data_IF_519857486469
#
_entry.id   IF_519857486469
#
_cell.length_a   1.000
_cell.length_b   1.000
_cell.length_c   1.000
_cell.angle_alpha   90.00
_cell.angle_beta   90.00
_cell.angle_gamma   90.00
#
_symmetry.space_group_name_H-M   'P 1'
#
loop_
_entity.id
_entity.type
_entity.pdbx_description
1 polymer ?
#
# COMPACT_ATOMS: atom_id res chain seq x y z
N UNK A 1 -12.37 -36.63 4.12
CA UNK A 1 -10.20 -36.47 4.00
C UNK A 1 -10.60 -35.13 3.30
N UNK A 2 -9.63 -34.19 3.31
CA UNK A 2 -10.06 -32.87 2.61
C UNK A 2 -9.32 -33.27 1.06
N UNK A 3 -10.51 -32.33 0.27
CA UNK A 3 -10.72 -32.57 -1.21
C UNK A 3 -8.60 -31.87 -1.29
N UNK A 4 -8.52 -32.42 -2.65
CA UNK A 4 -7.61 -32.26 -3.29
C UNK A 4 -7.50 -30.95 -4.29
N UNK A 5 -7.01 -30.10 -3.64
CA UNK A 5 -7.30 -28.59 -4.35
C UNK A 5 -6.50 -28.56 -6.53
N UNK A 6 -7.57 -28.52 -6.77
CA UNK A 6 -6.65 -28.61 -8.00
C UNK A 6 -6.65 -27.14 -8.72
N UNK A 7 -5.56 -26.74 -9.45
CA UNK A 7 -5.75 -25.64 -10.07
C UNK A 7 -4.51 -25.96 -11.72
N UNK A 8 -4.84 -24.76 -12.41
CA UNK A 8 -3.95 -24.60 -13.95
C UNK A 8 -2.76 -24.26 -13.18
N UNK A 9 -2.56 -22.74 -13.56
CA UNK A 9 -1.60 -22.11 -13.13
C UNK A 9 -1.51 -21.54 -12.27
N UNK A 10 -0.81 -21.29 -11.46
CA UNK A 10 -0.93 -20.05 -9.73
C UNK A 10 0.34 -19.04 -10.10
N UNK A 11 -0.14 -17.79 -10.46
CA UNK A 11 0.78 -16.71 -10.20
C UNK A 11 1.36 -16.14 -8.87
N UNK A 12 2.71 -15.98 -8.76
CA UNK A 12 2.84 -15.65 -7.65
C UNK A 12 3.20 -14.27 -7.53
N UNK A 13 2.67 -13.54 -6.89
CA UNK A 13 3.39 -11.67 -7.37
C UNK A 13 4.53 -11.71 -6.07
N UNK A 14 5.68 -11.37 -6.63
CA UNK A 14 6.16 -11.23 -6.16
C UNK A 14 7.49 -12.54 -5.54
N UNK A 15 8.86 -12.35 -5.19
CA UNK A 15 9.82 -13.31 -4.91
C UNK A 15 10.12 -12.82 -3.54
N UNK A 16 9.98 -11.56 -2.81
CA UNK A 16 10.76 -11.28 -1.81
C UNK A 16 9.76 -11.93 -0.59
N UNK A 17 10.11 -11.94 0.93
CA UNK A 17 10.02 -12.83 1.72
C UNK A 17 8.40 -13.68 1.52
N UNK A 18 7.39 -12.68 1.41
CA UNK A 18 5.81 -13.13 1.24
C UNK A 18 5.47 -14.56 0.00
N UNK A 19 6.39 -13.97 -1.45
CA UNK A 19 6.58 -14.57 -2.74
C UNK A 19 7.11 -16.10 -2.31
N UNK A 20 8.33 -16.02 -1.64
CA UNK A 20 9.12 -17.05 -1.30
C UNK A 20 7.93 -17.98 -0.23
N UNK A 21 7.85 -17.64 0.88
CA UNK A 21 6.27 -18.07 1.64
C UNK A 21 5.73 -18.99 1.00
N UNK A 22 4.88 -17.86 0.36
CA UNK A 22 3.56 -18.93 -0.68
C UNK A 22 4.23 -20.06 -2.01
N UNK A 23 5.12 -19.48 -2.81
CA UNK A 23 5.66 -21.09 -3.48
C UNK A 23 5.93 -22.06 -2.66
N UNK A 24 6.47 -21.50 -1.46
CA UNK A 24 7.36 -22.84 -0.67
C UNK A 24 6.02 -23.61 0.06
N UNK A 25 4.64 -22.70 0.78
CA UNK A 25 3.58 -23.58 0.66
C UNK A 25 3.02 -24.72 -0.41
N UNK A 26 2.98 -23.62 -1.46
CA UNK A 26 2.44 -24.51 -2.53
C UNK A 26 2.98 -25.77 -3.01
N UNK A 27 4.33 -25.61 -3.60
CA UNK A 27 4.78 -26.77 -3.45
C UNK A 27 5.13 -27.89 -2.24
N UNK A 28 5.14 -27.62 -0.58
CA UNK A 28 4.84 -28.33 -0.12
C UNK A 28 3.39 -28.81 -0.23
N UNK A 29 2.30 -28.14 -0.58
CA UNK A 29 0.85 -28.72 -0.65
C UNK A 29 0.96 -30.09 -1.49
N UNK A 30 1.38 -29.55 -2.80
CA UNK A 30 1.89 -30.73 -4.17
C UNK A 30 2.50 -31.74 -3.79
N UNK A 31 3.89 -31.76 -2.91
CA UNK A 31 4.30 -32.69 -2.41
C UNK A 31 3.63 -33.94 -1.23
N UNK A 32 2.97 -33.25 -0.65
CA UNK A 32 1.71 -34.07 0.46
C UNK A 32 0.28 -34.48 -0.33
N UNK A 33 0.37 -34.06 -1.86
CA UNK A 33 -1.01 -34.60 -2.61
C UNK A 33 -2.39 -34.28 -2.24
N UNK A 34 -2.08 -32.92 -1.45
CA UNK A 34 -3.29 -31.56 -0.85
C UNK A 34 -3.54 -30.78 -1.95
N UNK A 35 -2.20 -30.47 -2.87
CA UNK A 35 -2.73 -29.76 -4.30
C UNK A 35 -2.10 -30.63 -5.64
N UNK A 36 -2.92 -30.11 -7.14
CA UNK A 36 -2.05 -30.12 -7.95
C UNK A 36 -2.15 -28.87 -8.40
N UNK A 37 -1.37 -28.51 -9.43
CA UNK A 37 -1.17 -27.57 -10.44
C UNK A 37 -0.43 -27.74 -11.52
N UNK A 38 -0.47 -27.32 -12.50
CA UNK A 38 0.46 -27.36 -14.07
C UNK A 38 1.85 -26.68 -13.63
N UNK A 39 1.39 -25.50 -13.14
CA UNK A 39 2.88 -24.22 -12.67
C UNK A 39 2.50 -23.47 -11.50
N UNK A 40 3.48 -23.13 -11.22
CA UNK A 40 3.97 -21.96 -9.97
C UNK A 40 4.71 -20.75 -10.78
N UNK A 41 4.01 -20.25 -10.94
CA UNK A 41 5.31 -18.83 -11.52
C UNK A 41 5.40 -17.71 -10.36
N UNK A 42 6.85 -17.42 -10.01
CA UNK A 42 6.75 -16.60 -9.00
C UNK A 42 7.34 -15.55 -10.29
N UNK A 43 6.56 -14.20 -9.65
CA UNK A 43 6.87 -13.26 -10.95
C UNK A 43 7.78 -11.84 -9.92
N UNK A 44 9.55 -11.92 -10.28
CA UNK A 44 9.63 -10.21 -9.81
C UNK A 44 10.10 -9.84 -10.87
N UNK A 45 10.99 -8.45 -10.12
CA UNK A 45 11.60 -7.59 -10.86
C UNK A 45 13.26 -8.13 -10.79
N UNK A 46 13.26 -8.58 -9.57
CA UNK A 46 14.78 -8.91 -9.34
C UNK A 46 15.03 -10.41 -10.22
N UNK A 47 16.09 -10.74 -10.53
CA UNK A 47 16.24 -11.88 -11.19
C UNK A 47 16.87 -12.83 -10.31
N UNK A 48 17.34 -12.16 -9.05
CA UNK A 48 17.94 -12.93 -7.78
C UNK A 48 17.40 -13.16 -6.67
N UNK A 49 15.85 -12.92 -7.12
CA UNK A 49 14.91 -12.48 -5.82
C UNK A 49 14.77 -13.57 -4.79
N UNK A 50 14.42 -13.69 -3.41
CA UNK A 50 14.52 -14.81 -2.47
C UNK A 50 14.30 -16.22 -2.84
N UNK A 51 13.14 -15.85 -3.65
CA UNK A 51 11.91 -17.19 -4.23
C UNK A 51 13.15 -17.89 -4.54
N UNK A 52 13.81 -17.71 -5.68
CA UNK A 52 14.46 -18.14 -6.47
C UNK A 52 15.65 -18.65 -5.90
N UNK A 53 16.56 -18.04 -5.09
CA UNK A 53 17.05 -18.63 -4.44
C UNK A 53 17.27 -19.63 -3.31
N UNK A 54 15.85 -18.94 -2.48
CA UNK A 54 15.65 -20.30 -1.74
C UNK A 54 15.13 -21.60 -1.99
N UNK A 55 13.99 -21.55 -3.26
CA UNK A 55 13.40 -22.49 -3.81
C UNK A 55 13.89 -23.01 -5.18
N UNK A 56 14.58 -22.42 -6.25
CA UNK A 56 15.19 -22.86 -6.95
C UNK A 56 13.97 -23.31 -8.56
N UNK A 57 14.52 -23.10 -9.79
CA UNK A 57 13.48 -24.02 -10.58
C UNK A 57 13.11 -25.63 -10.20
N UNK A 58 11.58 -25.71 -10.27
CA UNK A 58 11.21 -27.35 -10.59
C UNK A 58 10.51 -27.72 -12.01
N UNK A 59 9.81 -28.54 -12.04
CA UNK A 59 9.26 -29.18 -13.31
C UNK A 59 7.45 -28.54 -13.45
N UNK A 60 7.36 -27.75 -11.89
CA UNK A 60 6.19 -27.32 -11.91
C UNK A 60 6.11 -25.68 -10.76
N UNK A 61 7.93 -25.30 -11.01
CA UNK A 61 7.61 -24.03 -10.85
C UNK A 61 8.79 -23.17 -11.45
N UNK A 62 8.75 -21.91 -12.08
CA UNK A 62 9.22 -21.13 -12.96
C UNK A 62 9.14 -19.95 -12.51
N UNK A 63 10.10 -19.12 -13.14
CA UNK A 63 10.39 -17.83 -12.75
C UNK A 63 10.40 -16.97 -13.60
N UNK A 64 9.42 -15.49 -13.54
CA UNK A 64 9.29 -14.71 -14.89
C UNK A 64 9.90 -12.93 -13.70
N UNK A 65 11.08 -12.61 -14.82
CA UNK A 65 11.67 -11.46 -14.58
C UNK A 65 10.90 -10.13 -15.21
N UNK A 66 10.24 -9.57 -14.82
CA UNK A 66 9.81 -8.34 -15.27
C UNK A 66 8.78 -7.77 -14.39
N UNK A 67 8.28 -6.08 -14.65
CA UNK A 67 7.62 -5.74 -13.31
C UNK A 67 6.34 -5.90 -13.61
N UNK A 68 5.18 -5.87 -12.70
CA UNK A 68 4.42 -6.84 -12.44
C UNK A 68 3.14 -6.68 -13.83
N UNK A 69 3.12 -4.82 -13.94
CA UNK A 69 2.16 -4.08 -14.64
C UNK A 69 2.32 -4.78 -16.28
N UNK A 70 3.82 -4.78 -16.24
CA UNK A 70 3.64 -5.09 -18.08
C UNK A 70 3.88 -7.04 -18.23
N UNK A 71 4.33 -7.65 -16.66
CA UNK A 71 3.52 -9.21 -17.03
C UNK A 71 2.01 -9.70 -16.85
N UNK A 72 1.26 -8.96 -16.03
CA UNK A 72 -0.16 -9.31 -16.12
C UNK A 72 -0.78 -8.48 -17.29
N UNK A 73 -0.04 -7.39 -18.24
CA UNK A 73 -0.96 -7.22 -19.08
C UNK A 73 -0.28 -8.09 -20.26
N UNK A 74 0.31 -8.79 -20.24
CA UNK A 74 0.53 -9.93 -20.88
C UNK A 74 -0.05 -11.26 -20.80
N UNK A 75 -0.16 -11.34 -19.56
CA UNK A 75 -0.81 -12.63 -19.26
C UNK A 75 -2.19 -12.46 -18.91
N UNK A 76 -2.90 -11.58 -18.78
CA UNK A 76 -4.19 -11.40 -18.74
C UNK A 76 -4.88 -11.10 -20.26
N UNK A 77 -4.36 -10.84 -20.88
CA UNK A 77 -4.44 -9.67 -22.31
C UNK A 77 -4.14 -10.86 -23.09
N UNK A 78 -3.98 -12.24 -22.59
CA UNK A 78 -3.67 -13.66 -23.45
C UNK A 78 -4.91 -14.83 -22.72
N UNK A 79 -5.11 -14.41 -21.56
CA UNK A 79 -5.63 -15.26 -20.36
C UNK A 79 -7.48 -15.33 -21.19
N UNK A 80 -7.91 -16.16 -21.31
CA UNK A 80 -9.36 -16.60 -21.39
C UNK A 80 -9.64 -18.13 -20.17
N UNK A 81 -10.88 -17.54 -19.47
CA UNK A 81 -11.85 -18.38 -18.79
C UNK A 81 -11.73 -19.73 -18.74
N UNK A 82 -11.64 -20.84 -17.71
CA UNK A 82 -11.63 -21.85 -17.98
C UNK A 82 -13.05 -22.61 -18.23
N UNK A 83 -12.80 -23.46 -18.76
CA UNK A 83 -13.98 -24.44 -19.50
C UNK A 83 -14.84 -25.24 -17.77
N UNK A 84 -16.35 -24.92 -18.04
CA UNK A 84 -16.87 -25.75 -17.06
C UNK A 84 -16.05 -27.21 -16.87
N UNK A 85 -15.62 -27.74 -15.70
CA UNK A 85 -14.76 -28.75 -15.44
C UNK A 85 -13.18 -28.90 -15.56
N UNK A 86 -12.83 -27.57 -16.31
CA UNK A 86 -11.61 -27.76 -16.21
C UNK A 86 -10.40 -26.65 -15.27
N UNK A 87 -9.62 -27.33 -14.79
CA UNK A 87 -9.04 -26.30 -13.57
C UNK A 87 -8.67 -24.61 -13.86
N UNK A 88 -9.05 -23.74 -12.97
CA UNK A 88 -8.72 -22.11 -13.14
C UNK A 88 -7.44 -22.10 -13.05
N UNK A 89 -7.07 -20.80 -13.44
CA UNK A 89 -5.68 -19.89 -12.81
C UNK A 89 -6.04 -19.47 -12.09
N UNK A 90 -4.94 -19.40 -11.21
CA UNK A 90 -4.80 -18.20 -9.80
C UNK A 90 -4.14 -17.56 -9.86
N UNK A 91 -4.12 -15.99 -8.80
CA UNK A 91 -3.15 -15.31 -8.77
C UNK A 91 -3.28 -15.45 -6.92
N UNK A 92 -1.37 -15.32 -6.58
CA UNK A 92 -1.33 -14.68 -5.07
C UNK A 92 -0.83 -13.84 -5.16
N UNK A 93 -1.93 -12.70 -4.60
CA UNK A 93 -1.40 -11.12 -4.70
C UNK A 93 -0.60 -10.89 -2.96
N UNK A 94 0.39 -9.96 -3.41
CA UNK A 94 1.07 -9.70 -2.43
C UNK A 94 0.40 -8.70 -1.44
N UNK A 95 1.05 -8.78 -0.02
CA UNK A 95 -0.33 -7.80 1.04
C UNK A 95 0.34 -6.50 0.97
N UNK A 96 1.95 -6.29 -0.03
CA UNK A 96 1.96 -4.90 0.41
C UNK A 96 2.23 -4.29 -1.20
N UNK A 97 1.46 -4.24 -1.88
CA UNK A 97 1.72 -3.83 -3.28
C UNK A 97 0.53 -3.23 -4.04
N UNK A 98 0.96 -2.23 -4.73
CA UNK A 98 -0.58 -1.72 -5.37
C UNK A 98 -1.85 -2.44 -5.79
N UNK A 99 -2.35 -1.61 -6.10
CA UNK A 99 -3.86 -2.95 -6.86
C UNK A 99 -3.87 -3.17 -8.01
N UNK A 100 -2.91 -3.87 -8.21
CA UNK A 100 -2.06 -4.23 -9.58
C UNK A 100 -3.85 -4.63 -10.78
N UNK A 101 -4.82 -5.48 -10.10
CA UNK A 101 -5.58 -6.15 -10.92
C UNK A 101 -6.44 -5.22 -11.43
N UNK A 102 -6.89 -3.57 -10.69
CA UNK A 102 -7.20 -2.48 -10.72
C UNK A 102 -6.76 -1.67 -12.24
N UNK A 103 -5.16 -1.71 -11.63
CA UNK A 103 -4.20 -1.08 -12.92
C UNK A 103 -4.17 -1.62 -14.07
N UNK A 104 -4.57 -3.08 -14.39
CA UNK A 104 -4.33 -3.61 -15.69
C UNK A 104 -5.69 -3.25 -15.92
N UNK A 105 -7.36 -3.22 -15.18
CA UNK A 105 -8.68 -3.22 -15.61
C UNK A 105 -8.65 -1.53 -15.90
N UNK A 106 -7.73 -0.75 -15.35
CA UNK A 106 -7.84 0.88 -15.78
C UNK A 106 -6.88 0.79 -17.06
N UNK A 107 -6.07 -0.10 -17.34
CA UNK A 107 -5.21 -0.07 -18.71
C UNK A 107 -6.14 -0.64 -19.86
N UNK A 108 -7.05 -1.45 -19.34
CA UNK A 108 -7.92 -2.70 -20.43
C UNK A 108 -9.18 -1.18 -20.96
N UNK A 109 -9.36 -0.08 -20.03
CA UNK A 109 -10.75 0.91 -20.35
C UNK A 109 -9.97 1.84 -20.90
N UNK A 110 -8.53 2.50 -21.15
CA UNK A 110 -8.01 3.42 -21.44
C UNK A 110 -7.90 3.13 -22.88
N UNK A 111 -7.37 1.86 -23.12
CA UNK A 111 -7.01 1.12 -24.01
C UNK A 111 -8.30 1.01 -25.24
N UNK A 112 -9.14 0.52 -24.62
CA UNK A 112 -10.59 0.24 -25.17
C UNK A 112 -11.62 1.32 -25.87
N UNK A 113 -11.21 2.68 -25.18
CA UNK A 113 -11.90 3.99 -25.23
C UNK A 113 -10.72 5.34 -25.45
N UNK A 114 -9.84 5.42 -25.99
CA UNK A 114 -9.05 6.09 -26.00
C UNK A 114 -9.29 7.97 -26.09
N UNK A 115 -10.76 8.02 -26.58
CA UNK A 115 -11.19 9.40 -27.14
C UNK A 115 -12.38 9.48 -25.75
N UNK A 116 -12.21 8.73 -24.65
CA UNK A 116 -13.13 9.04 -23.66
C UNK A 116 -12.52 9.49 -22.49
N UNK A 117 -12.67 9.93 -21.14
CA UNK A 117 -12.56 10.22 -20.29
C UNK A 117 -12.49 8.95 -19.29
N UNK A 118 -11.50 8.69 -19.13
CA UNK A 118 -11.10 7.54 -18.04
C UNK A 118 -9.94 7.70 -17.02
N UNK A 119 -10.96 7.92 -16.38
CA UNK A 119 -10.17 8.22 -14.56
C UNK A 119 -10.46 7.28 -13.67
N UNK A 120 -9.26 7.65 -12.42
CA UNK A 120 -9.41 7.29 -11.28
C UNK A 120 -10.05 7.91 -10.77
N UNK A 121 -10.86 8.27 -9.37
CA UNK A 121 -11.38 8.79 -8.02
C UNK A 121 -11.45 8.51 -7.07
N UNK A 122 -11.44 8.94 -6.30
CA UNK A 122 -11.80 8.53 -4.70
C UNK A 122 -12.80 8.06 -4.58
N UNK A 123 -12.66 6.37 -4.02
CA UNK A 123 -13.98 5.92 -3.18
C UNK A 123 -14.60 6.52 -2.82
N UNK A 124 -16.26 6.98 -2.81
CA UNK A 124 -16.68 7.80 -2.12
C UNK A 124 -17.75 7.32 -0.75
N UNK A 125 -18.40 7.87 0.28
CA UNK A 125 -18.92 7.36 1.64
C UNK A 125 -17.85 6.43 2.33
N UNK A 126 -18.72 5.87 3.22
CA UNK A 126 -18.02 4.95 4.47
C UNK A 126 -18.32 3.83 4.22
N UNK A 127 -16.96 2.45 4.13
CA UNK A 127 -17.46 1.36 4.38
C UNK A 127 -17.69 0.71 5.87
N UNK A 128 -17.98 1.22 6.44
CA UNK A 128 -17.94 0.92 8.28
C UNK A 128 -16.72 0.18 8.79
N UNK A 129 -15.48 0.54 8.34
CA UNK A 129 -14.42 -0.05 8.65
C UNK A 129 -13.69 0.66 9.88
N UNK A 130 -13.01 -0.15 11.02
CA UNK A 130 -12.56 1.17 11.68
C UNK A 130 -11.16 1.64 11.29
N UNK A 131 -9.93 0.86 10.39
CA UNK A 131 -9.12 1.72 9.73
C UNK A 131 -9.74 1.27 7.93
N UNK A 132 -9.45 2.61 7.75
CA UNK A 132 -9.84 3.37 6.79
C UNK A 132 -8.81 4.54 6.00
N UNK A 133 -8.26 4.25 5.03
CA UNK A 133 -7.21 5.49 4.46
C UNK A 133 -7.18 5.26 3.53
N UNK A 134 -7.17 6.52 2.32
CA UNK A 134 -6.85 6.89 1.08
C UNK A 134 -5.59 7.09 0.91
N UNK A 135 -5.08 6.64 -0.58
CA UNK A 135 -3.87 6.66 -1.28
C UNK A 135 -3.98 8.21 -1.96
N UNK A 136 -2.74 9.35 -1.45
CA UNK A 136 -2.86 10.16 -2.41
C UNK A 136 -3.55 10.13 -4.01
N UNK A 137 -3.70 11.86 -4.30
CA UNK A 137 -3.73 11.37 -6.29
C UNK A 137 -2.05 11.08 -6.66
N UNK A 138 -1.91 10.45 -7.78
CA UNK A 138 -3.15 10.10 -8.65
C UNK A 138 -3.49 8.59 -8.32
N UNK A 139 -2.99 7.73 -7.29
CA UNK A 139 -3.89 6.38 -7.30
C UNK A 139 -5.34 6.40 -6.50
N UNK A 140 -5.44 7.13 -5.85
CA UNK A 140 -6.76 7.02 -4.63
C UNK A 140 -7.13 5.78 -4.33
N UNK A 141 -6.31 5.05 -4.41
CA UNK A 141 -6.62 3.60 -3.51
C UNK A 141 -6.94 3.37 -2.14
N UNK A 142 -8.06 3.21 -1.56
CA UNK A 142 -8.76 3.09 -0.51
C UNK A 142 -7.99 1.51 0.24
N UNK A 143 -7.73 1.86 1.31
CA UNK A 143 -7.24 0.55 2.04
C UNK A 143 -7.82 0.39 3.19
N UNK A 144 -8.82 -0.72 3.88
CA UNK A 144 -9.69 -0.44 4.51
C UNK A 144 -9.56 -2.11 5.24
N UNK A 145 -9.69 -2.04 6.37
CA UNK A 145 -9.80 -3.43 7.65
C UNK A 145 -10.53 -3.11 8.64
N UNK A 146 -11.22 -4.43 8.73
CA UNK A 146 -12.10 -4.46 10.15
C UNK A 146 -11.43 -4.62 10.87
N UNK A 147 -10.33 -5.06 10.98
CA UNK A 147 -9.61 -5.24 12.28
C UNK A 147 -8.86 -3.68 12.34
N UNK A 148 -8.79 -3.14 13.35
CA UNK A 148 -7.87 -2.09 14.07
C UNK A 148 -6.74 -2.24 14.51
N UNK A 149 -6.63 -3.80 14.77
CA UNK A 149 -5.11 -4.42 15.34
C UNK A 149 -4.07 -4.71 13.99
N UNK A 150 -2.96 -5.58 14.63
CA UNK A 150 -2.50 -5.78 13.64
C UNK A 150 -2.75 -7.25 13.51
N UNK A 151 -3.08 -8.04 12.90
CA UNK A 151 -3.20 -9.04 12.11
C UNK A 151 -1.73 -9.92 11.83
N UNK A 152 -1.49 -10.99 12.75
CA UNK A 152 -0.51 -12.37 11.88
C UNK A 152 -0.48 -11.55 10.03
N UNK A 153 0.49 -11.32 9.13
CA UNK A 153 0.82 -11.37 7.82
C UNK A 153 -0.01 -12.31 7.34
N UNK A 154 0.48 -13.82 7.51
CA UNK A 154 -0.23 -14.94 7.22
C UNK A 154 -1.16 -15.42 7.67
N UNK A 155 -2.61 -14.01 8.36
CA UNK A 155 -3.67 -14.90 8.92
C UNK A 155 -4.36 -15.54 7.65
N UNK A 156 -5.33 -16.46 7.88
CA UNK A 156 -5.74 -17.42 7.02
C UNK A 156 -7.60 -17.30 7.38
N UNK A 157 -7.38 -16.48 8.19
CA UNK A 157 -9.08 -15.82 8.33
C UNK A 157 -9.72 -16.84 8.69
N UNK A 158 -9.39 -17.50 9.73
CA UNK A 158 -10.24 -18.79 10.44
C UNK A 158 -11.48 -18.31 10.83
N UNK A 159 -12.30 -19.43 10.32
CA UNK A 159 -13.62 -19.22 11.39
C UNK A 159 -14.14 -18.54 12.86
N UNK A 160 -13.08 -18.75 13.78
CA UNK A 160 -13.12 -18.20 14.72
C UNK A 160 -11.91 -17.43 15.43
N UNK A 161 -12.52 -16.04 15.00
CA UNK A 161 -10.95 -14.95 15.01
C UNK A 161 -10.10 -15.10 16.40
N UNK A 162 -8.68 -15.53 16.32
CA UNK A 162 -7.95 -15.30 17.44
C UNK A 162 -7.84 -13.97 18.42
N UNK A 163 -8.33 -12.77 17.50
CA UNK A 163 -7.86 -11.90 18.20
C UNK A 163 -9.64 -10.93 18.97
N UNK A 164 -10.56 -11.55 18.69
CA UNK A 164 -11.83 -11.59 19.16
C UNK A 164 -12.47 -12.57 19.84
N UNK A 165 -12.03 -13.89 19.78
CA UNK A 165 -12.17 -15.22 20.37
C UNK A 165 -13.24 -15.72 19.94
N UNK A 166 -14.33 -14.92 19.25
CA UNK A 166 -15.50 -15.35 18.68
C UNK A 166 -15.46 -15.34 17.24
N UNK A 167 -16.35 -15.86 16.30
CA UNK A 167 -17.21 -15.76 14.93
C UNK A 167 -16.91 -14.51 14.44
N UNK A 168 -16.26 -14.04 13.31
CA UNK A 168 -16.23 -13.21 12.81
C UNK A 168 -17.94 -12.60 11.99
N UNK A 169 -18.36 -11.00 12.37
CA UNK A 169 -19.41 -10.51 11.91
C UNK A 169 -19.64 -10.01 10.55
N UNK A 170 -18.34 -10.09 10.03
CA UNK A 170 -18.12 -8.82 8.93
C UNK A 170 -17.54 -9.65 7.57
N UNK A 171 -17.96 -9.79 6.42
CA UNK A 171 -17.16 -10.03 5.10
C UNK A 171 -17.47 -8.37 4.29
N UNK A 172 -16.15 -8.44 4.01
CA UNK A 172 -15.38 -7.02 3.08
C UNK A 172 -16.32 -6.87 1.72
N UNK A 173 -16.60 -8.40 1.09
CA UNK A 173 -17.46 -8.08 -0.11
C UNK A 173 -18.68 -7.58 0.33
N UNK A 174 -19.38 -8.11 0.94
CA UNK A 174 -20.51 -7.28 1.43
C UNK A 174 -20.40 -5.91 1.79
N UNK A 175 -19.48 -5.60 2.77
CA UNK A 175 -19.33 -3.89 2.83
C UNK A 175 -19.23 -3.07 1.79
N UNK A 176 -18.78 -3.90 0.28
CA UNK A 176 -18.28 -3.35 -0.87
C UNK A 176 -19.31 -3.27 -1.30
N UNK A 177 -20.21 -4.17 -2.03
CA UNK A 177 -21.50 -4.20 -1.99
C UNK A 177 -22.62 -3.36 -1.89
N UNK A 178 -22.84 -2.88 -0.63
CA UNK A 178 -22.90 -1.97 0.16
C UNK A 178 -22.98 -0.54 0.09
N UNK A 179 -21.73 -0.90 -0.20
CA UNK A 179 -21.16 0.72 -1.00
C UNK A 179 -22.17 1.29 -1.90
N UNK A 180 -21.62 0.27 -3.09
CA UNK A 180 -22.23 0.31 -4.69
C UNK A 180 -23.94 0.37 -4.52
N UNK A 181 -24.46 -0.19 -4.29
CA UNK A 181 -25.79 0.03 -3.32
C UNK A 181 -26.22 1.08 -3.20
N UNK A 182 -25.85 1.75 -1.94
CA UNK A 182 -25.70 3.35 -1.52
C UNK A 182 -25.91 3.92 -2.69
N UNK A 183 -24.53 4.09 -3.56
CA UNK A 183 -24.14 5.08 -3.94
C UNK A 183 -25.20 5.24 -5.37
N UNK A 184 -25.43 3.76 -6.09
CA UNK A 184 -26.50 3.80 -6.85
C UNK A 184 -27.95 4.61 -6.47
N UNK A 185 -28.35 4.03 -5.21
CA UNK A 185 -29.62 5.20 -4.43
C UNK A 185 -29.73 6.24 -4.61
N UNK A 186 -28.18 7.24 -4.56
CA UNK A 186 -28.16 8.11 -4.31
C UNK A 186 -28.11 8.77 -6.31
N UNK A 187 -28.26 7.94 -7.22
CA UNK A 187 -28.53 8.13 -8.72
C UNK A 187 -27.11 7.78 -9.42
N UNK A 188 -25.62 8.00 -8.79
CA UNK A 188 -24.70 7.64 -8.56
C UNK A 188 -24.76 6.63 -10.22
N UNK A 189 -24.23 6.92 -11.00
CA UNK A 189 -23.84 6.08 -12.27
C UNK A 189 -22.91 4.84 -12.23
N UNK A 190 -22.68 3.97 -10.86
CA UNK A 190 -22.09 3.08 -10.45
C UNK A 190 -22.99 1.52 -10.92
N UNK A 191 -21.74 0.94 -11.58
CA UNK A 191 -22.24 -0.45 -11.86
C UNK A 191 -21.30 -1.23 -11.04
N UNK A 192 -21.49 -2.89 -11.11
CA UNK A 192 -20.42 -3.67 -10.55
C UNK A 192 -21.14 -3.58 -9.15
N UNK A 193 -19.84 -4.04 -8.05
CA UNK A 193 -18.70 -4.02 -8.02
C UNK A 193 -18.11 -4.97 -8.70
N UNK A 194 -17.04 -4.73 -9.23
CA UNK A 194 -15.85 -6.01 -9.60
C UNK A 194 -15.07 -6.35 -8.94
N UNK A 195 -14.76 -7.21 -8.13
CA UNK A 195 -14.15 -8.17 -6.67
C UNK A 195 -13.54 -9.18 -7.16
N UNK A 196 -12.60 -9.20 -6.96
CA UNK A 196 -10.95 -10.02 -6.82
C UNK A 196 -10.73 -10.71 -4.98
N UNK A 197 -11.50 -11.34 -4.63
CA UNK A 197 -11.62 -11.90 -3.43
C UNK A 197 -10.72 -13.21 -3.16
N UNK A 198 -9.28 -12.87 -2.36
CA UNK A 198 -8.70 -13.73 -2.11
C UNK A 198 -9.11 -14.71 -0.63
N UNK A 199 -9.15 -16.16 -1.65
CA UNK A 199 -9.64 -17.17 -0.80
C UNK A 199 -8.26 -17.60 -0.17
N UNK A 200 -8.40 -18.58 0.91
CA UNK A 200 -7.05 -19.68 1.14
C UNK A 200 -7.90 -21.12 1.27
N UNK A 201 -6.91 -21.19 0.22
CA UNK A 201 -7.22 -22.61 -0.75
C UNK A 201 -6.44 -23.77 -0.25
N UNK A 202 -4.89 -23.56 -0.08
CA UNK A 202 -3.81 -25.22 0.26
C UNK A 202 -3.07 -24.19 1.43
N UNK A 203 -3.03 -24.53 2.70
CA UNK A 203 -1.78 -24.44 3.58
C UNK A 203 -1.77 -22.78 4.07
N UNK A 204 -2.73 -22.35 3.97
CA UNK A 204 -3.08 -20.42 3.99
C UNK A 204 -2.74 -20.38 3.15
N UNK A 205 -2.52 -20.65 1.83
CA UNK A 205 -2.36 -19.68 0.41
C UNK A 205 -3.13 -18.92 0.13
N UNK A 206 -3.53 -17.61 0.18
CA UNK A 206 -4.61 -16.69 -0.46
C UNK A 206 -4.21 -16.70 -2.11
N UNK A 207 -5.56 -16.68 -2.56
CA UNK A 207 -5.53 -16.54 -3.78
C UNK A 207 -7.45 -16.17 -4.07
N UNK A 208 -6.60 -15.59 -5.58
CA UNK A 208 -7.93 -15.26 -6.17
C UNK A 208 -8.18 -15.46 -8.07
N UNK A 209 -9.29 -16.12 -8.30
CA UNK A 209 -9.12 -16.45 -9.50
C UNK A 209 -8.84 -15.55 -11.00
N UNK A 210 -8.21 -15.89 -12.03
CA UNK A 210 -8.10 -15.28 -13.25
C UNK A 210 -9.47 -15.17 -13.77
N UNK A 211 -10.64 -15.70 -13.75
CA UNK A 211 -11.70 -15.51 -14.45
C UNK A 211 -12.34 -14.54 -13.62
N UNK A 212 -12.07 -14.21 -12.19
CA UNK A 212 -12.79 -12.82 -11.74
C UNK A 212 -12.41 -11.92 -12.27
N UNK A 213 -10.99 -11.92 -12.34
CA UNK A 213 -10.52 -10.77 -13.40
C UNK A 213 -10.89 -9.91 -14.89
N UNK A 214 -10.67 -11.54 -15.47
CA UNK A 214 -11.82 -11.36 -16.37
C UNK A 214 -13.00 -10.68 -16.72
N UNK A 215 -13.97 -11.43 -15.44
CA UNK A 215 -15.39 -10.59 -15.04
C UNK A 215 -15.31 -9.35 -14.74
N UNK A 216 -14.30 -8.94 -13.79
CA UNK A 216 -14.44 -7.56 -13.55
C UNK A 216 -14.23 -6.54 -14.74
N UNK A 217 -13.58 -7.02 -15.70
CA UNK A 217 -13.17 -6.25 -16.74
C UNK A 217 -14.55 -6.33 -18.19
N UNK A 218 -14.68 -7.45 -17.77
CA UNK A 218 -16.33 -7.69 -18.51
C UNK A 218 -17.13 -6.20 -17.74
N UNK A 219 -17.62 -6.52 -16.41
CA UNK A 219 -18.36 -5.88 -16.20
C UNK A 219 -17.99 -3.89 -15.91
N UNK A 220 -16.60 -3.67 -16.30
CA UNK A 220 -15.85 -2.29 -16.86
C UNK A 220 -16.64 -2.18 -18.15
N UNK A 221 -16.29 -3.44 -19.24
CA UNK A 221 -16.80 -2.99 -20.47
C UNK A 221 -18.19 -2.71 -20.66
N UNK A 222 -18.80 -3.44 -20.13
CA UNK A 222 -20.50 -2.85 -20.33
C UNK A 222 -21.18 -1.70 -19.48
N UNK A 223 -20.41 -1.65 -18.32
CA UNK A 223 -20.70 -0.23 -17.65
C UNK A 223 -20.78 1.20 -18.74
N UNK A 224 -19.21 0.71 -19.59
CA UNK A 224 -19.31 1.84 -20.26
C UNK A 224 -19.51 1.96 -22.17
N UNK A 225 -20.20 0.87 -21.90
CA UNK A 225 -20.92 0.27 -23.56
C UNK A 225 -21.49 1.27 -24.18
N UNK A 226 -22.24 2.14 -23.27
CA UNK A 226 -23.04 2.93 -23.92
C UNK A 226 -22.59 4.69 -24.21
N UNK A 227 -21.28 4.58 -23.76
CA UNK A 227 -20.42 5.90 -24.02
C UNK A 227 -21.35 7.06 -23.05
N UNK A 228 -22.16 6.83 -22.29
CA UNK A 228 -22.62 8.09 -21.01
C UNK A 228 -21.79 7.48 -20.10
N UNK A 229 -21.54 8.84 -18.92
CA UNK A 229 -21.09 8.39 -17.70
C UNK A 229 -21.54 7.33 -16.72
N UNK A 230 -20.11 7.00 -16.35
CA UNK A 230 -20.56 5.37 -15.60
C UNK A 230 -18.94 5.07 -14.84
N UNK A 231 -18.99 4.49 -13.82
CA UNK A 231 -18.52 4.24 -12.63
C UNK A 231 -18.35 2.60 -12.21
N UNK A 232 -17.36 2.43 -11.72
CA UNK A 232 -16.99 0.95 -11.38
C UNK A 232 -16.39 0.68 -9.69
N UNK A 233 -16.46 0.31 -9.04
CA UNK A 233 -15.81 0.39 -7.73
C UNK A 233 -15.22 -0.94 -7.99
N UNK A 234 -13.89 -1.66 -8.45
CA UNK A 234 -12.88 -2.36 -8.16
C UNK A 234 -12.33 -2.72 -7.04
N UNK A 235 -12.48 -3.76 -6.56
CA UNK A 235 -11.93 -4.10 -5.24
C UNK A 235 -10.82 -5.75 -5.42
N UNK A 236 -9.99 -5.54 -4.39
CA UNK A 236 -9.12 -7.01 -4.58
C UNK A 236 -8.99 -6.75 -3.04
N UNK A 237 -9.78 -7.91 -2.27
CA UNK A 237 -10.21 -7.81 -0.91
C UNK A 237 -9.95 -9.12 -0.30
N UNK A 238 -9.90 -9.52 1.06
CA UNK A 238 -10.28 -10.92 1.56
C UNK A 238 -11.65 -10.74 2.35
N UNK A 239 -11.80 -11.55 3.49
CA UNK A 239 -12.83 -11.12 4.43
C UNK A 239 -12.68 -10.47 5.66
N UNK A 240 -11.46 -9.51 5.85
CA UNK A 240 -11.23 -8.72 6.43
C UNK A 240 -10.81 -7.12 6.06
N UNK A 241 -10.12 -7.41 5.42
CA UNK A 241 -9.36 -6.35 4.05
C UNK A 241 -9.57 -6.53 3.16
N UNK A 242 -9.28 -4.90 2.37
CA UNK A 242 -8.40 -4.99 0.89
C UNK A 242 -8.33 -3.30 0.63
N UNK A 243 -7.93 -3.49 -0.75
CA UNK A 243 -8.02 -2.52 -1.63
C UNK A 243 -8.90 -2.39 -2.10
N UNK A 244 -9.44 -0.63 -2.86
CA UNK A 244 -10.57 -0.38 -3.55
C UNK A 244 -10.49 0.84 -4.30
N UNK A 245 -10.56 1.02 -5.25
CA UNK A 245 -10.69 2.22 -6.39
C UNK A 245 -11.50 2.25 -7.43
N UNK A 246 -11.84 3.67 -7.79
CA UNK A 246 -13.45 4.23 -7.86
C UNK A 246 -12.98 4.25 -9.71
N UNK A 247 -13.09 3.63 -10.78
CA UNK A 247 -12.91 3.80 -11.79
C UNK A 247 -13.83 5.01 -12.50
N UNK A 248 -13.90 6.02 -13.04
CA UNK A 248 -14.76 6.30 -13.92
C UNK A 248 -14.87 6.40 -15.12
N UNK A 249 -15.86 6.45 -15.88
CA UNK A 249 -16.16 6.66 -17.49
C UNK A 249 -17.26 7.67 -17.97
N UNK A 250 -16.51 8.25 -18.87
CA UNK A 250 -17.70 9.06 -19.60
C UNK A 250 -16.77 9.66 -21.08
N UNK A 251 -17.96 11.01 -21.36
CA UNK A 251 -17.12 11.24 -22.41
C UNK A 251 -16.10 12.64 -21.71
N UNK A 252 -15.02 13.09 -22.92
CA UNK A 252 -14.14 13.98 -22.48
C UNK A 252 -14.80 15.52 -21.59
N UNK A 253 -15.48 15.83 -22.03
CA UNK A 253 -16.85 16.93 -21.59
C UNK A 253 -16.47 16.71 -20.01
N UNK A 254 -17.10 15.46 -19.72
CA UNK A 254 -17.93 15.20 -18.35
C UNK A 254 -16.27 15.22 -17.09
N UNK A 255 -15.83 15.02 -17.34
CA UNK A 255 -14.44 14.82 -16.58
C UNK A 255 -13.96 15.63 -16.14
N UNK A 256 -14.56 16.89 -16.84
CA UNK A 256 -13.88 18.45 -16.69
C UNK A 256 -15.09 19.17 -15.41
N UNK A 257 -16.07 18.95 -14.56
CA UNK A 257 -16.35 18.94 -13.57
C UNK A 257 -17.90 18.65 -13.47
N UNK A 258 -18.59 18.57 -11.91
CA UNK A 258 -18.21 18.99 -10.90
C UNK A 258 -18.39 18.32 -9.38
N UNK A 259 -17.38 18.18 -9.11
CA UNK A 259 -16.78 17.88 -7.65
C UNK A 259 -15.68 18.96 -7.01
N UNK A 260 -14.80 19.55 -7.52
CA UNK A 260 -14.09 20.68 -7.18
C UNK A 260 -14.56 21.11 -6.36
N UNK A 261 -15.59 21.82 -6.11
CA UNK A 261 -15.29 23.33 -4.97
C UNK A 261 -16.03 22.54 -3.19
N UNK A 262 -14.64 22.05 -3.04
CA UNK A 262 -13.77 22.46 -1.85
C UNK A 262 -12.85 21.64 -1.86
N UNK A 263 -11.78 22.28 -1.86
CA UNK A 263 -10.51 22.56 -1.87
C UNK A 263 -9.55 23.27 -2.89
N UNK A 264 -9.62 24.46 -2.11
CA UNK A 264 -8.51 25.65 -3.12
C UNK A 264 -6.98 24.55 -3.38
N UNK A 265 -6.91 24.69 -5.00
CA UNK A 265 -6.18 23.94 -5.76
C UNK A 265 -4.92 25.02 -5.09
N UNK A 266 -3.80 24.36 -4.69
CA UNK A 266 -2.45 25.01 -5.29
C UNK A 266 -1.45 23.13 -6.07
N UNK A 267 -1.74 23.10 -6.82
CA UNK A 267 -0.76 22.82 -7.83
C UNK A 267 -0.07 21.67 -6.99
N UNK A 268 0.04 20.59 -6.24
CA UNK A 268 1.28 19.48 -5.63
C UNK A 268 2.19 19.83 -5.20
N UNK A 269 2.14 21.22 -4.83
CA UNK A 269 3.77 21.16 -3.68
C UNK A 269 2.94 21.74 -2.37
N UNK A 270 3.87 20.62 -1.81
CA UNK A 270 3.48 20.92 -0.33
C UNK A 270 3.08 22.70 0.46
N UNK A 271 2.53 23.15 0.65
CA UNK A 271 2.24 24.65 1.29
C UNK A 271 3.20 24.81 2.31
N UNK A 272 3.42 26.27 2.83
CA UNK A 272 4.36 26.28 3.70
C UNK A 272 3.64 26.21 5.10
N UNK A 273 1.83 26.56 4.97
CA UNK A 273 0.82 25.81 6.14
C UNK A 273 0.92 24.33 6.51
N UNK A 274 0.68 23.19 5.14
CA UNK A 274 0.61 21.65 5.19
C UNK A 274 1.88 21.51 5.63
N UNK A 275 3.06 22.26 5.21
CA UNK A 275 4.56 21.61 6.20
C UNK A 275 4.73 21.58 7.17
N UNK A 276 4.36 22.81 7.85
CA UNK A 276 4.11 23.15 9.68
C UNK A 276 3.39 22.22 10.03
N UNK A 277 1.87 22.02 9.37
CA UNK A 277 0.74 21.27 10.49
C UNK A 277 1.53 20.03 10.43
N UNK A 278 2.01 19.27 9.46
CA UNK A 278 2.46 17.87 9.17
C UNK A 278 4.11 17.81 10.17
N UNK A 279 4.75 18.65 10.22
CA UNK A 279 6.14 18.78 10.97
C UNK A 279 5.97 18.70 12.62
N UNK A 280 4.22 19.78 12.71
CA UNK A 280 3.95 19.55 14.17
C UNK A 280 3.72 18.58 14.72
N UNK A 281 2.49 18.14 13.99
CA UNK A 281 2.39 16.85 13.86
C UNK A 281 3.27 15.50 14.40
N UNK A 282 4.25 15.30 13.44
CA UNK A 282 5.22 14.78 13.34
C UNK A 282 6.33 14.60 14.85
N UNK A 283 6.57 16.19 14.63
CA UNK A 283 7.17 16.09 16.93
C UNK A 283 6.34 15.69 18.13
N UNK A 284 5.05 15.87 18.06
CA UNK A 284 4.24 15.78 18.94
C UNK A 284 4.08 14.22 18.88
N UNK A 285 3.85 13.42 17.53
CA UNK A 285 4.02 11.51 17.58
C UNK A 285 5.22 11.17 18.30
N UNK A 286 6.51 12.34 17.45
CA UNK A 286 7.75 11.56 18.59
C UNK A 286 7.89 11.52 20.12
N UNK A 287 7.39 12.91 20.56
CA UNK A 287 7.89 13.11 21.47
C UNK A 287 6.44 12.08 22.51
N UNK A 288 5.82 11.46 22.03
CA UNK A 288 4.71 10.50 22.95
C UNK A 288 5.19 9.35 22.77
N UNK A 289 6.43 9.15 21.92
CA UNK A 289 6.72 8.06 21.58
C UNK A 289 5.59 6.93 20.58
N UNK A 290 5.18 7.88 19.35
CA UNK A 290 4.24 7.02 18.35
C UNK A 290 5.22 7.19 17.04
N UNK A 291 6.66 6.26 17.29
CA UNK A 291 7.50 6.73 16.71
C UNK A 291 7.37 5.48 15.05
N UNK A 292 6.25 5.31 15.11
CA UNK A 292 5.95 4.72 13.37
C UNK A 292 5.31 5.71 12.88
N UNK A 293 4.69 6.17 13.49
CA UNK A 293 3.56 7.30 12.43
C UNK A 293 4.32 8.49 12.70
N UNK A 294 5.27 8.56 14.09
CA UNK A 294 6.18 9.95 13.64
C UNK A 294 7.27 9.82 12.26
N UNK A 295 8.00 8.88 11.93
CA UNK A 295 8.46 8.20 10.89
C UNK A 295 7.32 8.45 9.55
N UNK A 296 6.39 7.90 9.52
CA UNK A 296 5.45 8.40 8.44
C UNK A 296 5.35 9.78 8.10
N UNK A 297 4.90 10.21 8.91
CA UNK A 297 4.72 12.03 8.65
C UNK A 297 6.07 12.78 8.41
N UNK A 298 6.87 12.64 8.99
CA UNK A 298 8.20 12.82 8.45
C UNK A 298 8.77 12.36 6.81
N UNK A 299 8.58 10.80 6.56
CA UNK A 299 8.75 10.95 5.26
C UNK A 299 7.66 11.84 4.37
N UNK A 300 6.36 11.71 4.96
CA UNK A 300 5.39 12.95 3.92
C UNK A 300 6.23 13.99 3.20
N UNK A 301 6.92 14.62 4.23
CA UNK A 301 8.01 16.00 4.39
C UNK A 301 9.64 15.66 3.27
N UNK A 302 9.95 14.24 3.56
CA UNK A 302 10.97 14.26 2.72
C UNK A 302 10.58 13.39 1.21
N UNK A 303 9.88 13.30 1.13
CA UNK A 303 9.21 12.85 -0.51
C UNK A 303 9.02 14.10 -1.22
N UNK A 304 8.67 15.21 -0.38
CA UNK A 304 8.37 16.63 -0.92
C UNK A 304 9.82 17.57 -1.70
N UNK A 305 10.67 17.19 -0.56
CA UNK A 305 12.16 17.59 -0.76
C UNK A 305 12.72 17.01 -1.88
N UNK A 306 12.89 15.28 -1.74
CA UNK A 306 13.37 15.05 -2.96
C UNK A 306 12.83 15.18 -4.46
N UNK A 307 11.82 15.60 -4.38
CA UNK A 307 10.98 16.16 -5.53
C UNK A 307 11.56 17.43 -6.06
N UNK A 308 11.67 18.18 -4.97
CA UNK A 308 12.70 19.61 -5.58
C UNK A 308 14.03 19.61 -5.33
N UNK A 309 14.69 18.45 -5.24
CA UNK A 309 15.88 18.08 -6.18
C UNK A 309 17.10 18.50 -4.75
N UNK A 310 16.75 18.47 -3.79
CA UNK A 310 17.81 19.52 -2.38
C UNK A 310 18.44 17.87 -2.06
N UNK A 311 19.94 17.20 -2.88
CA UNK A 311 20.07 16.23 -2.09
C UNK A 311 20.40 16.00 -0.26
N UNK A 312 21.10 16.86 -0.22
CA UNK A 312 21.67 17.56 1.33
C UNK A 312 20.61 17.73 1.72
N UNK A 313 19.31 18.01 1.70
CA UNK A 313 18.09 17.87 2.99
C UNK A 313 17.47 16.96 3.10
N UNK A 314 17.23 16.38 2.03
CA UNK A 314 16.92 15.03 1.64
C UNK A 314 17.57 14.04 2.77
N UNK A 315 19.03 13.86 2.86
CA UNK A 315 19.47 13.04 3.36
C UNK A 315 19.82 13.45 4.99
N UNK A 316 19.26 14.63 5.75
CA UNK A 316 19.39 15.25 6.50
C UNK A 316 18.12 14.26 7.25
N UNK A 317 16.62 14.75 6.88
CA UNK A 317 15.78 14.20 7.07
C UNK A 317 15.47 12.52 6.97
N UNK A 318 16.51 11.76 6.04
CA UNK A 318 16.12 10.63 6.17
C UNK A 318 16.76 10.09 7.63
N UNK A 319 17.92 10.89 7.67
CA UNK A 319 18.17 10.64 9.46
C UNK A 319 17.34 10.72 10.17
N UNK A 320 16.59 12.25 10.49
CA UNK A 320 14.92 11.97 11.58
C UNK A 320 14.57 10.29 11.08
N UNK A 321 13.93 10.73 9.73
CA UNK A 321 13.14 9.22 9.94
C UNK A 321 13.69 7.90 10.24
N UNK A 322 14.93 7.79 9.92
CA UNK A 322 15.72 6.41 10.79
C UNK A 322 15.92 6.55 11.82
N UNK A 323 15.62 7.70 12.58
CA UNK A 323 16.10 7.99 14.22
C UNK A 323 14.82 7.60 14.84
N UNK A 324 13.71 7.97 13.82
CA UNK A 324 12.28 7.41 14.41
C UNK A 324 12.54 6.02 14.40
N UNK A 325 12.80 5.15 13.36
CA UNK A 325 12.80 3.44 13.14
C UNK A 325 14.05 3.19 14.14
N UNK A 326 14.80 3.64 14.63
CA UNK A 326 15.96 3.13 15.60
C UNK A 326 15.05 2.80 16.78
N UNK A 327 14.98 4.03 17.36
CA UNK A 327 13.90 4.04 18.53
C UNK A 327 13.01 3.24 18.60
N UNK A 328 12.09 2.82 17.56
CA UNK A 328 10.96 2.00 17.30
C UNK A 328 11.77 0.00 17.59
N UNK A 329 13.06 0.49 16.86
CA UNK A 329 13.43 -1.02 17.15
C UNK A 329 14.01 -1.43 18.67
N UNK A 330 14.61 -0.03 18.87
CA UNK A 330 14.90 -0.09 20.56
C UNK A 330 13.40 -0.79 21.37
N UNK A 331 12.38 -0.06 21.03
CA UNK A 331 10.90 -0.49 22.20
C UNK A 331 10.75 -1.82 21.52
N UNK A 332 10.98 -2.68 20.55
CA UNK A 332 10.65 -4.00 20.19
C UNK A 332 12.00 -4.70 20.84
N UNK A 333 12.94 -4.23 21.59
CA UNK A 333 13.99 -5.51 21.49
C UNK A 333 14.83 -5.48 20.80
N UNK A 334 14.74 -5.10 19.39
CA UNK A 334 15.28 -5.50 18.00
C UNK A 334 16.65 -4.62 17.48
N UNK A 335 17.98 -5.82 18.57
CA UNK A 335 19.28 -5.47 18.57
C UNK A 335 19.73 -5.12 17.31
N UNK A 336 19.67 -6.02 16.83
CA UNK A 336 20.36 -5.59 15.35
C UNK A 336 19.82 -4.25 14.32
N UNK A 337 18.15 -4.32 14.55
CA UNK A 337 17.90 -2.96 13.93
C UNK A 337 18.52 -1.63 14.41
N UNK A 338 18.45 -1.70 16.08
CA UNK A 338 19.35 -0.05 16.57
C UNK A 338 20.55 -0.26 16.15
N UNK A 339 21.40 -0.88 15.84
CA UNK A 339 22.59 -1.18 15.82
C UNK A 339 22.83 -0.99 13.99
N UNK A 340 22.13 -1.78 13.15
CA UNK A 340 21.82 -1.23 11.56
C UNK A 340 21.54 0.55 11.19
N UNK A 341 20.19 0.63 11.84
CA UNK A 341 19.55 2.14 11.41
C UNK A 341 19.67 2.38 12.53
N UNK A 342 20.12 2.53 13.11
CA UNK A 342 20.64 3.84 14.11
C UNK A 342 21.93 4.21 14.25
N UNK A 343 22.79 3.30 13.40
CA UNK A 343 24.25 3.58 13.08
C UNK A 343 24.31 5.10 11.72
N UNK A 344 23.29 4.42 10.80
CA UNK A 344 22.70 4.93 9.64
C UNK A 344 21.92 6.12 9.82
N UNK A 345 21.49 6.09 11.07
CA UNK A 345 20.62 7.80 11.40
C UNK A 345 21.69 8.88 11.63
N UNK A 346 22.38 8.35 12.76
CA UNK A 346 23.59 8.87 13.50
C UNK A 346 25.02 9.37 12.22
N UNK A 347 24.85 8.90 11.41
CA UNK A 347 25.53 9.13 9.98
C UNK A 347 25.47 10.32 9.22
N UNK A 348 23.69 10.31 9.14
CA UNK A 348 23.37 10.57 8.36
C UNK A 348 22.98 12.19 8.66
N UNK A 349 22.52 12.29 10.11
CA UNK A 349 22.45 13.81 11.06
C UNK A 349 23.71 14.31 10.99
N UNK A 350 24.92 13.60 11.18
CA UNK A 350 26.16 14.34 11.57
C UNK A 350 26.27 15.19 10.65
N UNK A 351 26.95 16.48 11.48
CA UNK A 351 27.25 17.77 10.62
C UNK A 351 26.85 19.31 11.31
N UNK A 352 26.67 20.21 10.85
CA UNK A 352 26.29 21.16 11.38
C UNK A 352 24.84 21.53 11.03
N UNK A 353 24.16 22.33 11.87
CA UNK A 353 22.44 22.54 11.44
C UNK A 353 22.28 22.91 10.26
N UNK A 354 21.70 22.56 9.47
CA UNK A 354 20.83 22.85 7.96
C UNK A 354 20.11 24.25 8.26
N UNK A 355 19.99 25.19 7.86
CA UNK A 355 19.29 26.42 7.36
C UNK A 355 17.97 26.25 6.85
N UNK A 356 18.03 24.94 5.84
CA UNK A 356 16.63 24.21 5.52
C UNK A 356 15.83 23.71 6.19
N UNK A 357 16.26 22.73 7.44
CA UNK A 357 15.86 22.20 8.22
C UNK A 357 15.21 22.98 9.41
N UNK A 358 13.80 22.57 9.65
CA UNK A 358 13.11 23.33 10.85
C UNK A 358 13.67 22.85 12.13
N UNK A 359 13.44 21.44 12.60
CA UNK A 359 14.13 20.69 13.88
C UNK A 359 15.53 20.93 13.73
N UNK A 360 15.80 21.18 15.51
CA UNK A 360 17.71 21.05 15.74
C UNK A 360 17.75 19.60 15.49
N UNK A 361 18.74 19.84 14.96
CA UNK A 361 19.23 18.06 14.53
C UNK A 361 20.76 17.73 15.35
N UNK A 362 21.71 18.77 15.57
CA UNK A 362 22.57 18.81 16.35
C UNK A 362 22.76 18.10 17.25
N UNK A 363 21.79 18.33 18.42
CA UNK A 363 21.37 18.12 20.14
C UNK A 363 20.56 17.10 19.63
N UNK A 364 19.90 16.93 19.00
CA UNK A 364 19.39 15.57 18.87
C UNK A 364 19.87 13.94 18.41
N UNK A 365 21.13 14.47 17.42
CA UNK A 365 21.43 13.41 17.03
C UNK A 365 22.93 12.80 18.76
N UNK A 366 23.20 13.94 19.04
CA UNK A 366 23.84 13.68 20.23
C UNK A 366 22.82 13.08 21.37
N UNK A 367 21.97 13.31 21.59
CA UNK A 367 20.92 12.64 22.58
C UNK A 367 20.81 11.13 22.51
N UNK A 368 20.43 11.12 20.76
CA UNK A 368 20.18 9.83 19.95
C UNK A 368 21.17 8.76 19.82
N UNK A 369 22.11 9.35 20.16
CA UNK A 369 23.50 8.60 19.93
C UNK A 369 23.66 7.94 21.57
N UNK A 370 23.37 9.20 23.12
CA UNK A 370 23.43 8.19 23.83
C UNK A 370 22.27 7.35 24.43
N UNK A 371 20.83 7.55 23.69
CA UNK A 371 19.69 6.64 23.90
C UNK A 371 19.88 5.60 23.33
N UNK A 372 20.69 5.25 21.91
CA UNK A 372 20.54 3.95 21.43
C UNK A 372 21.84 3.10 22.11
N UNK A 373 23.17 4.04 22.57
CA UNK A 373 23.81 3.03 23.23
C UNK A 373 23.67 2.66 25.01
N UNK A 374 23.23 3.64 25.88
CA UNK A 374 22.61 3.47 27.00
C UNK A 374 21.25 3.16 27.19
N UNK A 375 20.24 3.12 26.19
CA UNK A 375 18.86 2.62 27.17
C UNK A 375 18.52 4.09 27.74
N UNK A 376 19.52 5.12 28.10
CA UNK A 376 18.75 6.47 28.36
C UNK A 376 17.79 7.44 27.34
N UNK A 377 16.68 7.86 28.17
CA UNK A 377 15.68 8.74 28.01
C UNK A 377 15.91 8.70 25.93
N UNK A 378 15.06 8.61 25.39
CA UNK A 378 14.51 9.20 23.75
C UNK A 378 15.08 10.37 23.62
N UNK A 379 15.16 10.99 22.83
CA UNK A 379 15.45 12.63 22.34
C UNK A 379 14.55 13.03 22.40
N UNK A 380 14.30 14.60 22.35
CA UNK A 380 12.52 14.97 21.86
C UNK A 380 13.06 15.58 20.36
N UNK A 381 12.16 15.58 19.90
CA UNK A 381 11.81 16.17 18.51
C UNK A 381 11.40 17.36 18.63
N UNK A 382 12.40 18.73 18.33
CA UNK A 382 12.51 20.22 19.16
C UNK A 382 12.41 21.02 17.41
N UNK A 383 11.96 22.44 17.56
CA UNK A 383 12.08 23.17 16.28
C UNK A 383 13.45 23.92 16.68
N UNK A 384 13.66 24.49 15.76
CA UNK A 384 14.78 25.27 15.99
C UNK A 384 14.46 26.35 16.98
N UNK A 385 14.96 27.19 17.58
CA UNK A 385 14.47 28.66 17.92
C UNK A 385 15.04 29.42 16.59
N UNK A 386 14.07 30.18 16.12
CA UNK A 386 14.33 31.49 15.05
C UNK A 386 15.57 32.53 15.43
N UNK A 387 16.23 32.47 14.66
CA UNK A 387 17.47 33.60 14.56
C UNK A 387 16.80 34.92 14.33
N UNK A 388 16.31 35.38 15.37
CA UNK A 388 15.39 36.83 15.58
C UNK A 388 14.79 37.41 16.88
N UNK A 389 16.08 37.02 17.80
CA UNK A 389 15.94 38.31 18.86
C UNK A 389 17.06 38.56 19.43
N UNK A 390 17.75 38.64 18.35
CA UNK A 390 19.01 39.89 18.83
C UNK A 390 18.43 41.20 18.92
N UNK A 391 17.92 41.53 20.70
CA UNK A 391 17.73 42.77 20.96
C UNK A 391 18.47 43.76 20.12
N UNK A 392 18.53 44.58 19.38
CA UNK A 392 18.99 45.88 18.90
C UNK A 392 18.76 46.81 20.46
N UNK A 393 19.50 46.86 21.29
CA UNK A 393 19.80 47.66 22.45
C UNK A 393 20.66 49.09 22.00
N UNK A 394 19.83 49.45 20.51
CA UNK A 394 20.45 50.59 20.37
C UNK A 394 19.94 52.03 21.37
N UNK A 395 20.46 51.85 22.63
CA UNK A 395 20.37 53.28 23.67
C UNK A 395 20.61 54.88 22.29
N UNK A 396 19.45 55.27 22.26
CA UNK A 396 19.80 56.81 22.41
C UNK A 396 18.98 57.16 23.24
N UNK A 397 19.50 57.46 24.40
CA UNK A 397 19.21 58.94 25.02
C UNK A 397 20.04 60.15 25.47
N UNK A 398 19.59 61.34 25.13
CA UNK A 398 19.88 62.50 25.01
C UNK A 398 21.44 62.35 26.17
#
# INVERSE_FOLDING_TARGET
MSDVVVMRDVVVVGGGCYGTFYAGQLAKAQDKGKARFRRVIVVDRDPACRARAELGEAPDRTFAVAPWDVYFATFLGAAARARPGEPQDYIVPSPLMPHLMFQWVLARARQRWPERAVAVAPVPGSLGTPYDRSAPAPDHARYVSFADWLCPTHCVEPAICPAIGSARTWEMGDAVRGLAERLRATGEPVHGPALFVCRHHVFGVGTFAVDAVLEGDEIVQAAGASGAAAAVLVGTISSCHGAGNLLRLGPLSVISHPWARRTTDDGGRMTPQERQAILTRARDLFNSGEYWLAHEALETVWRSIIRDGDAGAAQVWQGLIQAAAALLHQRRGNRHGVKVVGRSALAKLAGSQRPDVEFETVRFQEQLARALASHANPPRLEFRAGDGERKTDDGHGD
#
